data_IF_360725467735
#
_entry.id   IF_360725467735
#
_cell.length_a   1.000
_cell.length_b   1.000
_cell.length_c   1.000
_cell.angle_alpha   90.00
_cell.angle_beta   90.00
_cell.angle_gamma   90.00
#
_symmetry.space_group_name_H-M   'P 1'
#
loop_
_entity.id
_entity.type
_entity.pdbx_description
1 polymer ?
#
# COMPACT_ATOMS: atom_id res chain seq x y z
N UNK A 1 5.78 18.36 -26.13
CA UNK A 1 4.81 17.52 -25.69
C UNK A 1 4.57 16.56 -24.70
N UNK A 2 4.18 16.84 -23.27
CA UNK A 2 5.25 15.77 -22.36
C UNK A 2 3.83 16.05 -21.68
N UNK A 3 3.05 14.62 -22.14
CA UNK A 3 1.69 13.89 -21.28
C UNK A 3 2.34 13.24 -20.08
N UNK A 4 2.66 13.76 -18.86
CA UNK A 4 2.64 12.63 -17.99
C UNK A 4 1.75 12.21 -17.37
N UNK A 5 0.18 12.00 -17.74
CA UNK A 5 -0.49 11.09 -17.59
C UNK A 5 0.07 9.98 -17.80
N UNK A 6 0.45 9.24 -16.51
CA UNK A 6 1.49 7.92 -16.68
C UNK A 6 0.48 6.85 -16.71
N UNK A 7 -0.65 6.37 -17.09
CA UNK A 7 -1.88 5.59 -16.94
C UNK A 7 -2.14 5.41 -18.69
N UNK A 8 -1.77 4.91 -19.33
CA UNK A 8 -2.02 4.23 -20.48
C UNK A 8 -2.78 3.03 -20.25
N UNK A 9 -3.61 2.62 -21.45
CA UNK A 9 -4.63 1.35 -21.07
C UNK A 9 -3.84 0.17 -20.39
N UNK A 10 -2.39 0.03 -20.63
CA UNK A 10 -1.88 -0.89 -20.47
C UNK A 10 -1.83 -0.57 -18.58
N UNK A 11 -1.44 0.46 -18.58
CA UNK A 11 -1.24 0.78 -16.57
C UNK A 11 -2.75 0.61 -16.07
N UNK A 12 -3.78 0.84 -16.67
CA UNK A 12 -4.90 0.34 -15.78
C UNK A 12 -5.21 -1.05 -15.91
N UNK A 13 -4.85 -1.80 -17.12
CA UNK A 13 -4.84 -3.33 -17.02
C UNK A 13 -4.35 -3.73 -15.94
N UNK A 14 -2.76 -3.48 -15.78
CA UNK A 14 -1.96 -3.73 -14.91
C UNK A 14 -2.61 -3.46 -13.41
N UNK A 15 -3.09 -2.41 -13.08
CA UNK A 15 -3.75 -2.46 -11.28
C UNK A 15 -5.21 -2.89 -11.24
N UNK A 16 -5.88 -2.92 -12.63
CA UNK A 16 -6.63 -4.41 -12.67
C UNK A 16 -6.26 -5.45 -12.07
N UNK A 17 -5.18 -6.13 -13.00
CA UNK A 17 -4.63 -7.35 -12.67
C UNK A 17 -4.29 -7.76 -11.52
N UNK A 18 -3.41 -6.51 -10.65
CA UNK A 18 -3.09 -6.53 -9.36
C UNK A 18 -4.58 -6.56 -8.52
N UNK A 19 -5.64 -5.63 -8.57
CA UNK A 19 -6.19 -5.82 -7.53
C UNK A 19 -7.02 -6.88 -7.41
N UNK A 20 -7.38 -7.50 -8.89
CA UNK A 20 -7.47 -9.27 -8.88
C UNK A 20 -7.21 -10.17 -8.06
N UNK A 21 -5.80 -9.94 -8.09
CA UNK A 21 -4.92 -11.09 -7.84
C UNK A 21 -5.25 -10.68 -6.08
N UNK A 22 -5.20 -9.42 -5.50
CA UNK A 22 -5.14 -9.35 -4.24
C UNK A 22 -6.96 -9.67 -3.64
N UNK A 23 -7.98 -9.91 -4.33
CA UNK A 23 -8.92 -9.87 -4.37
C UNK A 23 -9.36 -11.58 -3.70
N UNK A 24 -8.36 -12.33 -4.98
CA UNK A 24 -8.46 -13.64 -4.47
C UNK A 24 -7.49 -14.02 -2.93
N UNK A 25 -6.58 -13.42 -2.66
CA UNK A 25 -5.91 -13.89 -1.89
C UNK A 25 -7.10 -13.27 -0.41
N UNK A 26 -7.79 -12.15 -0.55
CA UNK A 26 -9.11 -11.62 0.46
C UNK A 26 -9.81 -12.88 0.56
N UNK A 27 -9.83 -13.61 -0.43
CA UNK A 27 -11.31 -14.88 -0.52
C UNK A 27 -11.06 -16.08 0.22
N UNK A 28 -9.38 -16.25 0.09
CA UNK A 28 -8.74 -16.70 0.81
C UNK A 28 -8.89 -17.04 2.54
N UNK A 29 -8.65 -15.79 3.05
CA UNK A 29 -8.87 -15.31 3.98
C UNK A 29 -9.91 -15.31 4.50
N UNK A 30 -11.17 -15.06 3.85
CA UNK A 30 -12.36 -15.07 4.03
C UNK A 30 -13.06 -16.96 4.24
N UNK A 31 -12.26 -17.56 3.98
CA UNK A 31 -13.03 -19.01 3.68
C UNK A 31 -12.03 -19.66 4.50
N UNK A 32 -11.03 -18.84 5.44
CA UNK A 32 -9.99 -19.84 6.35
C UNK A 32 -10.71 -19.53 7.36
N UNK A 33 -10.45 -21.01 8.40
CA UNK A 33 -10.66 -21.17 9.98
C UNK A 33 -10.08 -20.53 11.18
N UNK A 34 -9.02 -20.29 10.82
CA UNK A 34 -8.14 -19.13 11.63
C UNK A 34 -8.31 -17.80 11.89
N UNK A 35 -8.81 -16.74 10.64
CA UNK A 35 -9.72 -15.67 11.42
C UNK A 35 -11.18 -15.72 11.38
N UNK A 36 -11.84 -16.95 11.53
CA UNK A 36 -13.47 -16.84 11.58
C UNK A 36 -13.61 -15.82 12.81
N UNK A 37 -13.19 -15.62 14.05
CA UNK A 37 -13.22 -14.63 15.40
C UNK A 37 -13.33 -13.58 14.74
N UNK A 38 -12.53 -12.72 13.72
CA UNK A 38 -12.04 -11.34 13.26
C UNK A 38 -13.54 -10.31 13.00
N UNK A 39 -14.25 -9.94 13.95
CA UNK A 39 -15.12 -9.10 13.72
C UNK A 39 -14.46 -8.26 12.38
N UNK A 40 -15.59 -8.22 11.45
CA UNK A 40 -15.43 -7.36 10.22
C UNK A 40 -14.51 -7.44 9.04
N UNK A 41 -13.95 -8.60 9.45
CA UNK A 41 -12.85 -8.98 8.49
C UNK A 41 -12.64 -8.96 7.09
N UNK A 42 -13.85 -8.73 6.68
CA UNK A 42 -14.79 -8.51 4.88
C UNK A 42 -14.10 -6.70 5.17
N UNK A 43 -14.54 -6.09 5.74
CA UNK A 43 -14.20 -4.88 5.49
C UNK A 43 -12.90 -4.26 5.88
N UNK A 44 -12.07 -5.48 7.07
CA UNK A 44 -11.13 -5.28 7.30
C UNK A 44 -10.13 -5.08 5.73
N UNK A 45 -10.23 -6.30 5.51
CA UNK A 45 -9.30 -7.02 3.87
C UNK A 45 -9.92 -6.11 3.07
N UNK A 46 -10.60 -5.44 2.34
CA UNK A 46 -10.88 -4.31 1.62
C UNK A 46 -10.30 -3.11 1.88
N UNK A 47 -9.69 -2.53 3.45
CA UNK A 47 -9.32 -1.93 3.57
C UNK A 47 -7.76 -1.96 3.65
N UNK A 48 -7.16 -2.76 4.17
CA UNK A 48 -6.09 -3.47 3.73
C UNK A 48 -5.97 -3.61 2.21
N UNK A 49 -6.29 -4.21 1.29
CA UNK A 49 -6.15 -4.20 -0.10
C UNK A 49 -6.39 -3.16 -0.72
N UNK A 50 -6.91 -1.70 -0.40
CA UNK A 50 -6.48 -0.62 -0.63
C UNK A 50 -5.24 0.36 -0.20
N UNK A 51 -4.92 0.07 1.12
CA UNK A 51 -3.89 0.90 1.93
C UNK A 51 -2.50 0.07 1.07
N UNK A 52 -2.27 -1.58 0.49
CA UNK A 52 -1.24 -1.90 0.04
C UNK A 52 -1.37 -1.57 -1.52
N UNK A 53 -2.32 -1.54 -1.93
CA UNK A 53 -2.42 -0.95 -3.54
C UNK A 53 -1.74 0.58 -3.65
N UNK A 54 -2.08 1.13 -2.16
CA UNK A 54 -1.36 2.99 -2.14
C UNK A 54 0.49 2.48 -2.29
N UNK A 55 0.86 1.26 -2.05
CA UNK A 55 2.54 1.31 -1.09
C UNK A 55 2.95 0.57 -2.37
N UNK A 56 2.68 -0.51 -2.93
CA UNK A 56 3.37 -1.09 -4.54
C UNK A 56 3.20 -0.37 -5.19
N UNK A 57 4.26 0.34 -5.49
CA UNK A 57 4.12 1.82 -6.77
C UNK A 57 5.13 1.49 -7.73
N UNK A 58 5.86 -0.19 -7.77
CA UNK A 58 7.03 -0.52 -8.82
C UNK A 58 6.07 -1.35 -9.44
N UNK A 59 4.88 -1.60 -9.07
CA UNK A 59 3.84 -2.71 -9.91
C UNK A 59 4.07 -3.96 -9.79
N UNK A 60 5.33 -4.43 -8.96
CA UNK A 60 5.75 -6.02 -9.14
C UNK A 60 5.20 -6.90 -7.96
N UNK A 61 3.66 -6.29 -7.62
CA UNK A 61 2.87 -7.02 -6.43
C UNK A 61 3.59 -7.00 -5.12
N UNK A 62 4.17 -6.56 -4.74
CA UNK A 62 4.91 -6.94 -3.62
C UNK A 62 5.98 -5.18 -3.05
N UNK A 63 5.96 -4.47 -2.15
CA UNK A 63 6.71 -3.83 -1.04
C UNK A 63 8.10 -4.11 -1.14
N UNK A 64 8.46 -3.32 -2.05
CA UNK A 64 10.08 -3.30 -1.74
C UNK A 64 10.76 -2.07 -0.64
N UNK A 65 11.87 -2.28 -0.83
CA UNK A 65 12.21 -1.16 0.69
C UNK A 65 12.05 0.41 0.09
N UNK A 66 12.00 0.48 -1.23
CA UNK A 66 11.80 2.01 -1.94
C UNK A 66 10.08 2.29 -1.61
N UNK A 67 9.42 1.29 -2.04
CA UNK A 67 7.76 1.00 -1.35
C UNK A 67 7.85 1.57 -0.01
N UNK A 68 8.37 0.81 0.61
CA UNK A 68 8.05 1.34 2.44
C UNK A 68 8.86 2.61 2.21
N UNK A 69 9.86 2.92 1.72
CA UNK A 69 10.85 4.50 2.30
C UNK A 69 9.51 5.26 1.71
N UNK A 70 9.13 5.39 0.45
CA UNK A 70 8.17 6.51 -0.49
C UNK A 70 7.00 6.60 0.84
N UNK A 71 6.55 5.15 0.93
CA UNK A 71 4.96 5.46 1.83
C UNK A 71 5.27 6.10 3.21
N UNK A 72 6.58 5.85 3.62
CA UNK A 72 6.72 6.76 5.14
C UNK A 72 6.97 8.29 5.06
N UNK A 73 7.65 8.40 4.16
CA UNK A 73 7.83 9.83 3.67
C UNK A 73 6.61 10.56 3.42
N UNK A 74 5.49 10.12 2.68
CA UNK A 74 4.14 10.50 2.55
C UNK A 74 3.48 10.35 3.72
N UNK A 75 4.07 9.81 4.66
CA UNK A 75 3.25 10.08 6.05
C UNK A 75 3.44 10.82 7.15
N UNK A 76 4.99 11.43 6.57
CA UNK A 76 5.67 12.71 7.16
C UNK A 76 6.51 11.92 8.39
N UNK A 77 6.56 10.66 7.99
CA UNK A 77 7.83 8.90 8.85
C UNK A 77 8.97 8.69 8.21
N UNK A 78 9.93 10.02 7.61
CA UNK A 78 11.24 9.67 7.37
C UNK A 78 11.94 8.70 8.27
N UNK A 79 12.39 7.61 7.45
CA UNK A 79 13.53 6.74 8.40
C UNK A 79 14.60 6.49 7.37
N UNK A 80 15.19 6.30 7.95
CA UNK A 80 16.66 5.42 8.12
C UNK A 80 16.61 4.36 7.23
N UNK A 81 17.41 4.10 6.45
CA UNK A 81 17.99 3.00 5.66
C UNK A 81 18.15 1.43 6.59
N UNK A 82 18.67 1.39 7.46
CA UNK A 82 18.23 0.42 8.58
C UNK A 82 17.28 0.19 9.48
N UNK A 83 16.44 1.32 9.68
CA UNK A 83 15.08 1.01 10.12
C UNK A 83 14.09 0.70 9.19
N UNK A 84 14.23 1.42 7.96
CA UNK A 84 13.53 0.38 6.72
C UNK A 84 13.23 -1.06 6.81
N UNK A 85 14.89 -1.56 6.54
CA UNK A 85 15.42 -2.89 6.89
C UNK A 85 14.89 -3.43 8.18
N UNK A 86 14.74 -2.75 8.76
CA UNK A 86 14.06 -3.87 10.42
C UNK A 86 12.74 -3.61 10.56
N UNK A 87 12.10 -3.21 9.58
CA UNK A 87 10.57 -2.95 9.84
C UNK A 87 10.37 -4.11 8.73
N UNK A 88 10.86 -4.23 8.03
CA UNK A 88 10.53 -5.10 7.17
C UNK A 88 10.84 -6.58 7.40
N UNK A 89 12.38 -7.10 7.88
CA UNK A 89 12.63 -8.09 8.27
C UNK A 89 11.33 -8.64 9.75
N UNK A 90 10.80 -7.55 10.54
CA UNK A 90 10.16 -7.72 11.32
C UNK A 90 8.74 -8.53 10.84
N UNK A 91 8.40 -7.68 9.59
CA UNK A 91 7.20 -8.17 8.60
C UNK A 91 7.44 -9.88 8.44
N UNK A 92 8.24 -9.81 7.72
CA UNK A 92 8.21 -10.86 6.93
C UNK A 92 8.81 -11.91 7.47
N UNK A 93 9.59 -12.09 8.83
CA UNK A 93 10.23 -12.68 9.61
C UNK A 93 11.41 -13.69 9.33
N UNK A 94 11.79 -13.12 8.07
CA UNK A 94 12.83 -13.49 7.30
C UNK A 94 14.05 -12.40 7.01
N UNK A 95 15.13 -12.48 7.42
CA UNK A 95 16.09 -11.34 7.21
C UNK A 95 16.61 -11.62 5.73
N UNK A 96 16.64 -12.31 5.25
CA UNK A 96 16.93 -12.74 3.25
C UNK A 96 15.72 -11.58 2.49
N UNK A 97 14.62 -11.86 3.41
CA UNK A 97 13.84 -11.50 1.83
C UNK A 97 13.79 -10.01 1.84
N UNK A 98 13.77 -9.34 1.18
CA UNK A 98 14.06 -7.57 0.54
C UNK A 98 12.49 -7.12 0.50
N UNK A 99 11.62 -8.22 0.38
CA UNK A 99 10.08 -7.45 -0.52
C UNK A 99 8.88 -8.11 0.50
N UNK A 100 8.14 -7.76 1.24
CA UNK A 100 6.87 -7.63 1.47
C UNK A 100 5.50 -7.76 0.68
N UNK A 101 5.31 -9.31 0.77
CA UNK A 101 4.04 -9.94 0.00
C UNK A 101 2.77 -9.53 0.75
N UNK A 102 1.87 -9.31 -0.03
CA UNK A 102 0.13 -8.74 0.20
C UNK A 102 0.05 -9.73 1.13
N UNK A 103 0.66 -11.20 1.52
CA UNK A 103 -0.02 -12.51 2.54
C UNK A 103 1.14 -11.66 3.59
N UNK A 104 2.12 -11.26 3.74
CA UNK A 104 2.90 -10.41 5.10
C UNK A 104 2.12 -9.56 5.29
N UNK A 105 1.55 -8.84 4.61
CA UNK A 105 1.02 -7.42 4.88
C UNK A 105 -0.23 -8.00 5.73
N UNK A 106 -0.97 -8.55 5.41
CA UNK A 106 -2.60 -9.32 6.31
C UNK A 106 -2.30 -10.01 7.23
N UNK A 107 -1.05 -10.93 7.50
CA UNK A 107 -0.78 -11.29 8.85
C UNK A 107 -0.35 -10.50 9.68
N UNK A 108 0.79 -9.55 9.09
CA UNK A 108 1.07 -7.84 10.22
C UNK A 108 -0.41 -7.72 10.70
N UNK A 109 -1.52 -7.18 10.02
CA UNK A 109 -2.21 -6.25 10.39
C UNK A 109 -2.76 -6.99 11.16
N UNK A 110 -3.53 -8.83 10.89
CA UNK A 110 -4.40 -9.38 11.32
C UNK A 110 -3.54 -9.98 12.70
N UNK A 111 -2.20 -9.92 12.59
CA UNK A 111 -2.01 -10.67 13.59
C UNK A 111 -1.42 -10.21 15.32
N UNK A 112 -1.32 -11.01 16.14
CA UNK A 112 -1.41 -10.45 17.24
C UNK A 112 -0.13 -9.48 17.60
N UNK A 113 0.83 -9.99 16.98
CA UNK A 113 2.30 -9.45 16.94
C UNK A 113 1.77 -7.33 16.62
N UNK A 114 2.80 -6.23 17.57
CA UNK A 114 2.76 -4.89 17.39
C UNK A 114 4.22 -4.83 16.68
N UNK A 115 3.99 -4.75 14.75
CA UNK A 115 4.59 -4.03 14.59
C UNK A 115 4.91 -2.80 13.93
N UNK A 116 6.03 -2.84 14.59
CA UNK A 116 6.40 -0.82 13.96
C UNK A 116 5.24 -0.23 13.06
N UNK A 117 5.61 -0.98 12.13
CA UNK A 117 4.94 -0.63 10.69
C UNK A 117 3.18 -0.82 11.18
N UNK A 118 2.81 -2.04 11.38
CA UNK A 118 1.28 -1.87 11.74
C UNK A 118 0.97 -0.83 12.44
N UNK A 119 1.82 -0.16 13.67
CA UNK A 119 1.14 0.74 14.49
C UNK A 119 1.32 2.20 13.70
N UNK A 120 2.18 2.51 13.12
CA UNK A 120 2.21 3.13 11.86
C UNK A 120 0.60 3.25 11.59
N UNK A 121 0.68 2.61 10.63
CA UNK A 121 -0.24 2.52 9.67
C UNK A 121 -2.05 2.66 10.53
N UNK A 122 -2.38 2.06 11.63
CA UNK A 122 -3.33 2.01 12.31
C UNK A 122 -3.59 3.75 13.01
N UNK A 123 -2.62 4.22 13.32
CA UNK A 123 -2.49 5.37 14.02
C UNK A 123 -2.66 6.52 12.67
N UNK A 124 -2.02 6.51 12.16
CA UNK A 124 -1.13 7.91 11.14
C UNK A 124 -2.08 7.36 9.80
N UNK A 125 -2.27 6.28 8.91
CA UNK A 125 -2.55 5.58 8.02
C UNK A 125 -4.53 5.27 7.54
N UNK A 126 -5.16 5.06 8.78
CA UNK A 126 -6.72 4.68 8.65
C UNK A 126 -7.26 5.08 9.77
N UNK A 127 -6.48 6.37 10.63
CA UNK A 127 -7.92 7.47 11.23
C UNK A 127 -7.80 8.57 10.89
N UNK A 128 -7.13 8.44 9.56
CA UNK A 128 -7.11 10.44 9.00
C UNK A 128 -8.21 9.54 7.82
N UNK A 129 -9.61 10.01 7.72
CA UNK A 129 -10.09 10.36 6.43
C UNK A 129 -9.02 11.96 5.85
N UNK A 130 -8.59 11.12 4.67
CA UNK A 130 -7.59 11.97 3.90
C UNK A 130 -9.28 12.69 3.04
N UNK A 131 -9.05 13.92 3.58
CA UNK A 131 -10.16 14.64 2.50
C UNK A 131 -9.58 15.08 1.38
N UNK A 132 -10.41 13.75 0.53
CA UNK A 132 -10.20 13.88 -1.03
C UNK A 132 -9.97 15.68 -1.28
N UNK A 133 -9.47 16.22 -1.29
CA UNK A 133 -9.03 17.24 -1.84
C UNK A 133 -9.27 17.17 -3.48
N UNK A 134 -10.40 17.53 -3.79
CA UNK A 134 -10.72 17.58 -5.19
C UNK A 134 -10.04 18.62 -5.60
N UNK A 135 -9.02 18.39 -5.54
CA UNK A 135 -7.50 19.03 -6.44
C UNK A 135 -8.24 19.13 -8.15
N UNK A 136 -9.12 20.04 -8.51
CA UNK A 136 -9.31 20.30 -9.78
C UNK A 136 -8.41 20.53 -10.83
N UNK A 137 -8.35 19.89 -11.48
CA UNK A 137 -7.08 19.69 -12.94
C UNK A 137 -6.10 21.01 -12.47
N UNK A 138 -5.05 21.71 -12.19
CA UNK A 138 -4.90 23.06 -12.48
C UNK A 138 -5.27 23.07 -14.04
N UNK A 139 -5.19 24.25 -14.26
CA UNK A 139 -5.57 25.29 -15.75
C UNK A 139 -4.21 25.02 -16.52
N UNK A 140 -4.35 24.35 -17.23
CA UNK A 140 -3.87 24.04 -18.68
C UNK A 140 -2.95 25.15 -18.85
N UNK A 141 -1.19 25.68 -18.34
CA UNK A 141 -0.75 26.53 -18.71
C UNK A 141 -0.61 26.32 -20.59
N UNK A 142 -0.82 26.93 -21.51
CA UNK A 142 -0.77 26.59 -22.57
C UNK A 142 0.82 27.95 -22.88
N UNK A 143 1.18 27.12 -24.23
CA UNK A 143 2.22 28.19 -24.77
C UNK A 143 2.32 29.56 -24.22
N UNK A 144 1.08 30.35 -24.88
CA UNK A 144 0.93 31.46 -24.54
C UNK A 144 1.02 32.04 -23.37
N UNK A 145 1.06 31.14 -22.47
CA UNK A 145 1.25 31.57 -20.40
C UNK A 145 2.99 31.70 -20.46
N UNK A 146 3.81 31.40 -21.16
CA UNK A 146 5.33 31.69 -21.05
C UNK A 146 5.71 33.10 -21.29
N UNK A 147 6.69 33.96 -20.22
CA UNK A 147 6.78 35.16 -20.70
C UNK A 147 7.67 35.67 -22.03
#
# INVERSE_FOLDING_TARGET
MDHNAQGGKAYGLLKSQQEERLLSINETYLSDTQHAEEEDLSSKLEMFKKKYMEFDLNDQGEIDLMGLKQMLEKLGLAKTHLELKKMMSEVVGDTSKETISYNDFLNMMLGKKNAILKLILMFEGMGKEQDKKDVAPPSRKTFADLP
#
